data_IF_914584839907
#
_entry.id   IF_914584839907
#
_cell.length_a   1.000
_cell.length_b   1.000
_cell.length_c   1.000
_cell.angle_alpha   90.00
_cell.angle_beta   90.00
_cell.angle_gamma   90.00
#
_symmetry.space_group_name_H-M   'P 1'
#
loop_
_entity.id
_entity.type
_entity.pdbx_description
1 polymer ?
#
# COMPACT_ATOMS: atom_id res chain seq x y z
N UNK A 1 -10.40 -4.40 12.95
CA UNK A 1 -10.50 -3.71 12.00
C UNK A 1 -9.27 -2.55 12.23
N UNK A 2 -8.45 -2.56 11.45
CA UNK A 2 -7.49 -1.43 11.46
C UNK A 2 -8.04 -0.26 11.16
N UNK A 3 -7.14 0.79 11.69
CA UNK A 3 -7.43 2.32 11.37
C UNK A 3 -6.43 2.87 10.80
N UNK A 4 -6.32 3.24 8.95
CA UNK A 4 -5.48 3.74 8.08
C UNK A 4 -5.20 5.03 8.67
N UNK A 5 -3.92 5.92 8.98
CA UNK A 5 -3.72 7.42 9.43
C UNK A 5 -3.80 8.05 8.01
N UNK A 6 -4.72 9.03 7.95
CA UNK A 6 -4.60 10.14 6.64
C UNK A 6 -4.14 11.71 7.27
N UNK A 7 -3.37 11.92 7.09
CA UNK A 7 -3.07 13.79 7.23
C UNK A 7 -3.53 14.58 5.60
N UNK A 8 -4.75 15.53 5.56
CA UNK A 8 -4.71 16.01 4.38
C UNK A 8 -4.81 17.49 4.58
N UNK A 9 -5.73 18.16 3.17
CA UNK A 9 -6.13 19.30 3.32
C UNK A 9 -7.20 19.45 2.55
N UNK A 10 -8.18 20.19 2.58
CA UNK A 10 -9.52 20.23 1.54
C UNK A 10 -9.65 21.94 1.74
N UNK A 11 -9.65 22.82 0.94
CA UNK A 11 -10.27 24.31 1.19
C UNK A 11 -11.58 24.09 0.62
N UNK A 12 -12.17 23.84 -0.38
CA UNK A 12 -13.44 23.62 -0.97
C UNK A 12 -14.91 22.22 -0.72
N UNK A 13 -13.64 21.46 -0.04
CA UNK A 13 -14.74 20.13 0.36
C UNK A 13 -14.17 19.13 -0.72
N UNK A 14 -13.61 19.06 -1.93
CA UNK A 14 -13.64 18.21 -2.81
C UNK A 14 -12.99 16.58 -2.48
N UNK A 15 -11.86 17.01 -1.79
CA UNK A 15 -10.61 15.70 -1.24
C UNK A 15 -11.15 15.64 0.39
N UNK A 16 -11.95 15.94 1.02
CA UNK A 16 -13.23 15.37 1.98
C UNK A 16 -13.93 14.50 1.60
N UNK A 17 -14.46 14.91 0.09
CA UNK A 17 -15.79 14.18 -0.04
C UNK A 17 -15.41 13.08 -0.76
N UNK A 18 -14.12 13.17 -1.63
CA UNK A 18 -13.37 11.76 -1.56
C UNK A 18 -12.73 10.53 -0.27
N UNK A 19 -12.83 11.11 0.82
CA UNK A 19 -12.13 10.32 1.90
C UNK A 19 -13.42 10.00 1.81
N UNK A 20 -14.51 10.45 2.62
CA UNK A 20 -15.81 10.20 2.95
C UNK A 20 -15.93 8.91 2.46
N UNK A 21 -15.96 8.77 1.27
CA UNK A 21 -16.84 7.95 -0.17
C UNK A 21 -15.80 6.82 0.11
N UNK A 22 -14.02 7.45 0.31
CA UNK A 22 -13.35 5.91 0.36
C UNK A 22 -13.01 5.10 2.03
N UNK A 23 -13.39 5.69 2.79
CA UNK A 23 -13.56 5.44 4.24
C UNK A 23 -14.52 4.56 4.27
N UNK A 24 -15.59 4.34 3.73
CA UNK A 24 -16.98 4.03 3.63
C UNK A 24 -16.85 2.42 2.11
N UNK A 25 -15.94 2.41 1.36
CA UNK A 25 -15.00 1.72 0.46
C UNK A 25 -14.37 0.54 1.21
N UNK A 26 -13.53 1.13 2.21
CA UNK A 26 -12.91 0.57 3.11
C UNK A 26 -13.28 -0.24 3.87
N UNK A 27 -14.17 0.25 4.41
CA UNK A 27 -15.04 -0.84 5.78
C UNK A 27 -16.04 -1.61 5.09
N UNK A 28 -16.48 -1.25 3.93
CA UNK A 28 -17.46 -2.81 3.34
C UNK A 28 -16.28 -4.09 2.77
N UNK A 29 -15.20 -2.93 2.21
CA UNK A 29 -14.46 -4.44 1.14
C UNK A 29 -13.45 -4.95 1.78
N UNK A 30 -12.93 -4.19 2.80
CA UNK A 30 -11.57 -4.77 3.25
C UNK A 30 -11.58 -4.92 5.27
N UNK A 31 -12.59 -4.23 5.55
CA UNK A 31 -12.79 -4.03 7.13
C UNK A 31 -11.86 -3.31 7.91
N UNK A 32 -11.38 -2.18 7.00
CA UNK A 32 -10.37 -1.18 7.55
C UNK A 32 -11.48 0.19 7.61
N UNK A 33 -10.85 1.13 8.47
CA UNK A 33 -11.33 2.05 8.31
C UNK A 33 -10.14 3.64 8.85
N UNK A 34 -11.03 4.58 8.09
CA UNK A 34 -9.66 5.77 7.75
C UNK A 34 -10.13 6.88 9.28
N UNK A 35 -8.83 7.08 9.82
CA UNK A 35 -9.09 8.44 10.33
C UNK A 35 -8.44 9.83 9.64
N UNK A 36 -9.06 10.16 9.21
CA UNK A 36 -8.56 11.61 8.50
C UNK A 36 -8.75 13.20 9.46
N UNK A 37 -7.23 12.81 9.15
CA UNK A 37 -7.66 14.84 9.86
C UNK A 37 -7.26 15.77 8.99
N UNK A 38 -8.07 17.39 8.72
CA UNK A 38 -8.02 18.37 7.88
C UNK A 38 -6.97 19.04 8.45
N UNK A 39 -5.64 19.36 8.18
CA UNK A 39 -5.01 20.37 8.70
C UNK A 39 -5.87 21.98 8.64
N UNK A 40 -6.59 21.74 7.74
CA UNK A 40 -7.31 23.91 7.71
C UNK A 40 -7.64 23.14 9.20
N UNK A 41 -8.79 22.41 9.32
CA UNK A 41 -9.26 22.74 10.91
C UNK A 41 -8.51 22.78 11.80
N UNK A 42 -7.64 22.09 11.77
CA UNK A 42 -6.57 22.33 12.72
C UNK A 42 -5.60 23.88 12.99
N UNK A 43 -5.58 24.72 11.68
CA UNK A 43 -5.46 26.08 11.72
C UNK A 43 -5.70 26.69 11.93
N UNK A 44 -7.47 26.78 11.82
CA UNK A 44 -8.78 27.09 11.96
C UNK A 44 -8.90 27.19 13.58
N UNK A 45 -8.88 26.49 14.24
CA UNK A 45 -8.99 26.05 15.47
C UNK A 45 -7.84 26.45 16.84
N UNK A 46 -6.39 27.25 15.96
CA UNK A 46 -5.62 27.66 16.76
C UNK A 46 -4.34 26.48 16.84
N UNK A 47 -4.77 25.51 16.62
CA UNK A 47 -3.79 24.22 16.97
C UNK A 47 -2.67 23.91 16.05
N UNK A 48 -1.47 24.21 16.99
CA UNK A 48 -0.42 24.19 15.76
C UNK A 48 -0.26 23.00 14.84
N UNK A 49 -0.22 23.44 13.52
CA UNK A 49 -0.34 22.52 12.37
C UNK A 49 0.64 21.45 12.38
N UNK A 50 1.56 21.96 13.50
CA UNK A 50 3.32 21.39 13.69
C UNK A 50 3.34 20.18 14.50
N UNK A 51 3.12 18.88 14.65
CA UNK A 51 2.89 17.72 15.97
C UNK A 51 3.63 16.66 15.61
N UNK A 52 4.48 16.07 16.39
CA UNK A 52 5.15 14.58 16.04
C UNK A 52 4.09 13.51 15.67
N UNK A 53 4.53 12.70 13.99
CA UNK A 53 3.40 11.72 13.91
C UNK A 53 4.55 10.60 14.18
N UNK A 54 4.41 9.59 14.85
CA UNK A 54 5.17 7.97 15.13
C UNK A 54 4.64 7.14 14.28
N UNK A 55 2.90 7.04 13.82
CA UNK A 55 3.04 6.24 12.91
C UNK A 55 2.77 6.48 11.60
N UNK A 56 2.86 5.39 11.08
CA UNK A 56 2.78 5.29 9.02
C UNK A 56 1.19 5.85 8.87
N UNK A 57 1.35 6.70 7.59
CA UNK A 57 0.09 7.39 7.37
C UNK A 57 0.28 8.05 5.98
N UNK A 58 -0.50 8.79 5.29
CA UNK A 58 -0.62 8.68 3.83
C UNK A 58 -1.12 10.60 4.02
N UNK A 59 -0.74 10.99 2.76
CA UNK A 59 -1.18 12.28 2.72
C UNK A 59 -2.16 12.37 1.88
N UNK A 60 -3.07 13.28 1.51
CA UNK A 60 -4.10 13.64 0.41
C UNK A 60 -3.57 15.25 0.38
N UNK A 61 -3.24 15.84 -0.70
CA UNK A 61 -3.06 16.88 -1.62
C UNK A 61 -3.41 17.44 -2.72
N UNK A 62 -4.70 18.34 -2.42
CA UNK A 62 -4.99 19.21 -3.40
C UNK A 62 -3.94 20.33 -4.19
N UNK A 63 -3.66 20.38 -5.71
CA UNK A 63 -3.13 21.49 -6.13
C UNK A 63 -3.74 22.86 -5.83
N UNK A 64 -3.09 23.61 -5.20
CA UNK A 64 -3.22 24.93 -5.66
C UNK A 64 -2.19 25.96 -5.68
N UNK A 65 -1.48 26.22 -7.29
CA UNK A 65 -0.54 27.09 -7.47
C UNK A 65 -0.42 28.16 -7.85
N UNK A 66 0.03 28.96 -7.74
CA UNK A 66 -0.06 30.56 -8.22
C UNK A 66 -0.53 30.42 -9.79
N UNK A 67 -1.26 31.17 -10.11
CA UNK A 67 -1.17 31.15 -11.98
C UNK A 67 -0.47 32.12 -12.56
N UNK A 68 -0.38 31.40 -13.63
CA UNK A 68 0.90 32.48 -14.73
C UNK A 68 0.84 33.81 -14.79
N UNK A 69 2.19 34.03 -14.99
CA UNK A 69 2.01 35.64 -15.27
C UNK A 69 2.04 36.69 -16.46
N UNK A 70 1.75 35.41 -17.27
CA UNK A 70 1.70 35.26 -19.05
C UNK A 70 2.83 34.74 -20.13
N UNK A 71 4.39 34.68 -18.91
CA UNK A 71 5.62 34.50 -18.78
C UNK A 71 6.01 32.98 -18.47
N UNK A 72 5.69 32.84 -17.40
CA UNK A 72 5.39 31.35 -16.40
C UNK A 72 4.37 31.02 -16.36
N UNK A 73 4.40 29.82 -16.45
CA UNK A 73 2.82 28.98 -15.88
C UNK A 73 2.14 29.06 -14.42
N UNK A 74 3.43 29.31 -13.47
CA UNK A 74 3.45 29.46 -12.53
C UNK A 74 3.24 28.26 -11.71
N UNK A 75 4.34 27.48 -10.85
CA UNK A 75 4.95 26.43 -10.01
C UNK A 75 4.84 26.55 -8.46
N UNK A 76 4.36 27.49 -7.87
CA UNK A 76 4.81 27.78 -6.62
C UNK A 76 3.30 27.16 -5.67
N UNK A 77 3.35 26.62 -4.50
CA UNK A 77 2.55 26.25 -3.90
C UNK A 77 1.69 27.50 -3.10
N UNK A 78 0.60 27.86 -3.10
CA UNK A 78 -0.13 28.28 -2.39
C UNK A 78 -1.49 27.80 -1.43
N UNK A 79 -1.50 28.45 -0.80
CA UNK A 79 -2.93 27.96 0.27
C UNK A 79 -2.54 26.60 0.98
N UNK A 80 -2.09 25.42 0.59
CA UNK A 80 -1.88 24.36 1.42
C UNK A 80 -0.63 24.01 1.60
N UNK A 81 -0.17 25.07 1.85
CA UNK A 81 1.56 25.28 2.96
C UNK A 81 1.36 24.61 4.16
N UNK A 82 0.05 24.42 4.98
CA UNK A 82 0.25 24.15 6.26
C UNK A 82 0.14 22.60 6.17
N UNK A 83 0.29 21.55 5.13
CA UNK A 83 -0.27 20.33 5.35
C UNK A 83 1.70 19.93 4.72
N UNK A 84 2.27 20.64 4.00
CA UNK A 84 3.86 20.92 4.23
C UNK A 84 4.17 20.81 5.32
N UNK A 85 4.17 21.78 6.19
CA UNK A 85 4.41 22.46 7.28
C UNK A 85 4.58 21.09 8.55
N UNK A 86 3.05 20.50 7.66
CA UNK A 86 3.09 19.31 9.33
C UNK A 86 3.89 18.29 9.08
N UNK A 87 4.47 17.56 7.41
CA UNK A 87 4.94 16.76 6.83
C UNK A 87 6.43 17.34 7.05
N UNK A 88 6.99 18.71 6.86
CA UNK A 88 8.35 18.80 7.37
C UNK A 88 8.49 18.87 8.68
N UNK A 89 7.95 18.55 9.44
CA UNK A 89 7.78 18.71 10.97
C UNK A 89 8.84 17.69 11.12
N UNK A 90 9.96 17.86 11.89
CA UNK A 90 10.70 16.41 12.75
C UNK A 90 10.79 15.75 12.00
N UNK A 91 11.04 14.26 12.18
CA UNK A 91 10.70 12.81 11.31
C UNK A 91 9.71 13.12 10.95
N UNK A 92 8.39 13.55 10.30
CA UNK A 92 7.09 13.33 9.67
C UNK A 92 7.29 12.69 8.45
N UNK A 93 7.89 13.33 8.02
CA UNK A 93 8.28 12.62 6.40
C UNK A 93 8.84 10.86 6.41
N UNK A 94 9.92 10.45 7.44
CA UNK A 94 9.73 9.26 7.40
C UNK A 94 8.56 8.51 8.04
N UNK A 95 7.55 8.68 8.37
CA UNK A 95 6.29 8.46 8.69
C UNK A 95 5.51 8.24 7.12
N UNK A 96 5.32 9.13 6.57
CA UNK A 96 4.41 9.12 5.23
C UNK A 96 4.73 7.86 4.58
N UNK A 97 3.86 7.22 3.97
CA UNK A 97 3.73 5.87 3.20
C UNK A 97 3.46 6.47 1.84
N UNK A 98 3.41 7.44 1.25
CA UNK A 98 2.96 8.15 0.14
C UNK A 98 1.92 9.24 0.06
N UNK A 99 1.64 9.97 -1.03
CA UNK A 99 0.75 10.73 -0.99
C UNK A 99 0.08 10.95 -2.19
N UNK A 100 -0.93 11.09 -2.37
CA UNK A 100 -2.32 11.20 -3.02
C UNK A 100 -2.88 12.38 -3.77
N UNK A 101 -2.30 12.70 -5.02
CA UNK A 101 -2.92 14.40 -5.13
C UNK A 101 -4.50 14.07 -6.01
N UNK A 102 -4.92 15.26 -5.47
CA UNK A 102 -5.80 15.87 -6.10
C UNK A 102 -5.69 17.18 -7.10
N UNK A 103 -6.40 17.48 -8.06
CA UNK A 103 -6.22 18.18 -9.29
C UNK A 103 -7.48 18.52 -10.19
N UNK A 104 -6.86 19.33 -11.09
CA UNK A 104 -7.84 19.66 -12.18
C UNK A 104 -7.35 19.42 -13.75
N UNK A 105 -7.87 18.50 -14.55
CA UNK A 105 -7.03 18.31 -15.61
C UNK A 105 -6.61 19.74 -16.53
N UNK A 106 -7.80 20.50 -16.34
CA UNK A 106 -7.66 21.83 -17.07
C UNK A 106 -6.75 22.52 -17.20
N UNK A 107 -5.79 22.35 -15.87
CA UNK A 107 -4.22 22.78 -15.62
C UNK A 107 -3.22 22.22 -16.12
N UNK A 108 -3.50 20.89 -16.85
CA UNK A 108 -2.23 20.14 -17.92
C UNK A 108 -1.72 19.64 -17.23
N UNK A 109 -0.36 20.49 -17.69
CA UNK A 109 1.19 20.11 -17.08
C UNK A 109 1.20 20.29 -15.11
N UNK A 110 0.46 21.18 -14.74
CA UNK A 110 -0.12 21.38 -13.15
C UNK A 110 -1.11 20.65 -12.44
N UNK A 111 -1.60 19.46 -13.13
CA UNK A 111 -2.42 18.25 -12.52
C UNK A 111 -1.46 17.80 -11.78
N UNK A 112 -2.04 17.96 -10.48
CA UNK A 112 -1.43 17.41 -9.12
C UNK A 112 -0.05 17.36 -8.85
N UNK A 113 0.78 18.65 -10.00
CA UNK A 113 2.27 18.64 -9.21
C UNK A 113 2.79 18.87 -7.99
N UNK A 114 1.97 19.54 -6.92
CA UNK A 114 2.64 19.78 -5.67
C UNK A 114 2.63 18.40 -4.95
N UNK A 115 1.84 17.38 -5.71
CA UNK A 115 1.88 15.99 -4.68
C UNK A 115 3.35 15.70 -5.44
N UNK A 116 3.65 15.86 -6.60
CA UNK A 116 4.96 15.73 -7.14
C UNK A 116 6.14 16.30 -6.65
N UNK A 117 6.42 17.54 -6.19
CA UNK A 117 7.21 18.18 -5.56
C UNK A 117 7.05 18.02 -4.40
N UNK A 118 6.27 17.51 -3.46
CA UNK A 118 6.54 16.79 -2.24
C UNK A 118 7.35 15.77 -2.26
N UNK A 119 6.97 14.93 -2.85
CA UNK A 119 7.47 13.74 -3.21
C UNK A 119 8.69 13.48 -3.71
N UNK A 120 9.42 14.53 -4.41
CA UNK A 120 10.56 14.76 -4.83
C UNK A 120 11.75 15.43 -3.56
N UNK A 121 10.87 16.41 -2.45
CA UNK A 121 10.96 17.06 -1.68
C UNK A 121 11.34 15.87 -0.32
N UNK A 122 10.76 15.06 -0.17
CA UNK A 122 10.20 14.32 1.07
C UNK A 122 10.61 12.78 0.99
N UNK A 123 10.84 12.52 -0.42
CA UNK A 123 11.21 11.07 -0.61
C UNK A 123 10.43 9.67 -0.85
N UNK A 124 9.30 10.17 -0.05
CA UNK A 124 8.12 9.30 -0.33
C UNK A 124 7.63 9.30 -1.81
N UNK A 125 6.79 7.97 -2.20
CA UNK A 125 5.94 7.89 -3.68
C UNK A 125 5.19 8.78 -3.34
N UNK A 126 4.39 8.95 -5.26
CA UNK A 126 3.18 9.68 -5.27
C UNK A 126 2.61 8.31 -5.55
N UNK A 127 1.58 7.94 -4.85
CA UNK A 127 0.90 6.75 -4.96
C UNK A 127 0.25 7.05 -5.86
N UNK A 128 -0.90 7.75 -6.02
CA UNK A 128 -1.97 7.96 -7.02
C UNK A 128 -2.73 9.74 -7.29
N UNK A 129 -3.31 9.21 -8.45
CA UNK A 129 -4.14 11.04 -8.58
C UNK A 129 -5.48 10.27 -8.85
N UNK A 130 -6.10 11.90 -8.65
CA UNK A 130 -7.33 12.10 -9.36
C UNK A 130 -7.86 13.44 -9.45
N UNK A 131 -9.22 13.56 -10.03
CA UNK A 131 -9.86 15.23 -10.52
C UNK A 131 -10.90 15.48 -9.63
N UNK A 132 -10.71 16.50 -9.40
CA UNK A 132 -12.05 17.11 -8.25
C UNK A 132 -12.04 16.47 -6.79
N UNK A 133 -13.44 15.93 -6.73
CA UNK A 133 -13.81 14.98 -5.73
C UNK A 133 -13.58 13.65 -6.55
N UNK A 134 -12.95 13.35 -7.33
CA UNK A 134 -12.88 11.78 -8.02
C UNK A 134 -14.04 11.07 -8.43
N UNK A 135 -13.83 9.75 -9.17
CA UNK A 135 -15.17 9.19 -9.28
C UNK A 135 -14.71 7.72 -8.81
N UNK A 136 -16.39 7.13 -8.93
CA UNK A 136 -16.20 5.44 -7.93
C UNK A 136 -14.87 4.70 -8.54
N UNK A 137 -14.15 4.62 -9.80
CA UNK A 137 -12.71 3.79 -10.25
C UNK A 137 -11.72 4.22 -9.32
N UNK A 138 -11.84 5.88 -9.30
CA UNK A 138 -10.56 6.20 -8.21
C UNK A 138 -10.55 5.80 -7.01
N UNK A 139 -11.71 5.77 -6.38
CA UNK A 139 -11.96 5.12 -4.85
C UNK A 139 -11.57 3.42 -5.06
N UNK A 140 -11.40 2.73 -6.16
CA UNK A 140 -11.45 1.20 -5.85
C UNK A 140 -9.76 0.78 -6.15
N UNK A 141 -9.49 2.32 -6.86
CA UNK A 141 -8.03 1.98 -7.30
C UNK A 141 -7.19 2.51 -6.27
N UNK A 142 -7.67 3.58 -5.62
CA UNK A 142 -7.02 4.31 -4.50
C UNK A 142 -6.63 3.84 -2.93
N UNK A 143 -8.18 3.03 -2.58
CA UNK A 143 -8.09 1.75 -1.83
C UNK A 143 -7.25 0.67 -1.86
N UNK A 144 -7.19 0.43 -3.00
CA UNK A 144 -5.92 -0.83 -3.25
C UNK A 144 -4.50 -0.38 -3.21
N UNK A 145 -4.32 0.61 -3.81
CA UNK A 145 -3.41 0.93 -3.38
C UNK A 145 -2.32 1.63 -2.02
N UNK A 146 -3.67 2.12 -1.51
CA UNK A 146 -3.38 2.49 0.06
C UNK A 146 -3.10 1.03 0.70
N UNK A 147 -4.14 -0.31 0.07
CA UNK A 147 -3.96 -1.38 0.71
C UNK A 147 -2.60 -2.39 0.88
N UNK A 148 -2.04 -2.06 -0.53
CA UNK A 148 -0.82 -3.03 -0.96
C UNK A 148 0.42 -1.77 -0.46
N UNK A 149 -0.16 -0.58 -0.43
CA UNK A 149 1.14 0.55 0.66
C UNK A 149 1.39 -0.64 2.01
N UNK A 150 0.00 -0.36 2.91
CA UNK A 150 0.05 -0.56 3.93
C UNK A 150 1.25 -1.86 4.27
N UNK A 151 0.37 -2.94 3.50
CA UNK A 151 1.08 -4.34 3.57
C UNK A 151 2.84 -4.56 3.30
N UNK A 152 2.78 -3.71 1.75
CA UNK A 152 4.70 -3.55 2.06
C UNK A 152 5.11 -3.01 3.23
N UNK A 153 4.30 -1.58 3.61
CA UNK A 153 5.48 -1.64 4.36
C UNK A 153 5.25 -2.20 6.01
N UNK A 154 4.32 -2.70 6.73
CA UNK A 154 4.07 -3.51 7.76
C UNK A 154 5.06 -4.84 7.65
N UNK A 155 5.09 -5.49 6.51
CA UNK A 155 6.13 -6.38 6.19
C UNK A 155 7.69 -6.19 5.75
N UNK A 156 7.99 -5.01 5.33
CA UNK A 156 9.05 -4.51 5.38
C UNK A 156 9.76 -3.99 6.98
N UNK A 157 8.79 -3.52 7.90
CA UNK A 157 8.85 -3.14 8.69
C UNK A 157 8.89 -4.24 10.39
N UNK A 158 8.50 -4.85 10.25
CA UNK A 158 8.04 -5.37 10.98
C UNK A 158 8.93 -6.99 10.91
N UNK A 159 8.25 -7.93 9.52
CA UNK A 159 8.86 -8.90 8.95
C UNK A 159 10.37 -9.09 8.77
N UNK A 160 10.73 -10.43 9.15
CA UNK A 160 12.26 -10.52 8.95
C UNK A 160 12.19 -11.74 7.93
N UNK A 161 12.98 -12.37 6.71
CA UNK A 161 13.16 -13.51 5.92
C UNK A 161 13.69 -14.19 6.71
N UNK A 162 13.30 -15.55 6.97
CA UNK A 162 13.96 -16.70 7.84
C UNK A 162 14.46 -17.57 6.56
N UNK A 163 13.64 -17.94 5.47
CA UNK A 163 14.13 -19.18 4.49
C UNK A 163 13.50 -18.42 3.24
N UNK A 164 14.11 -18.99 1.79
CA UNK A 164 14.09 -18.78 0.70
C UNK A 164 13.66 -20.69 0.36
N UNK A 165 12.75 -20.90 -0.34
CA UNK A 165 12.91 -21.54 -1.08
C UNK A 165 13.12 -21.75 -2.52
N UNK A 166 14.14 -22.83 -3.32
CA UNK A 166 14.58 -22.53 -4.76
C UNK A 166 13.79 -21.66 -5.56
N UNK A 167 14.07 -21.77 -6.61
CA UNK A 167 13.24 -21.08 -7.85
C UNK A 167 12.51 -22.24 -8.61
N UNK A 168 11.46 -22.36 -8.95
CA UNK A 168 10.45 -23.04 -9.44
C UNK A 168 9.70 -22.48 -10.54
N UNK A 169 9.60 -23.62 -11.85
CA UNK A 169 9.15 -23.36 -13.10
C UNK A 169 7.33 -23.81 -12.84
N UNK A 170 6.92 -23.80 -13.95
CA UNK A 170 5.41 -24.20 -14.24
C UNK A 170 5.43 -26.02 -14.29
N UNK A 171 6.77 -26.16 -14.76
CA UNK A 171 6.46 -27.88 -14.33
C UNK A 171 7.36 -28.44 -13.14
N UNK A 172 7.77 -27.56 -12.88
CA UNK A 172 8.78 -27.72 -11.22
C UNK A 172 7.72 -27.40 -10.01
N UNK A 173 6.81 -26.58 -9.88
CA UNK A 173 5.97 -26.56 -8.36
C UNK A 173 5.57 -27.71 -7.37
N UNK A 174 6.19 -27.29 -7.00
CA UNK A 174 6.22 -28.48 -5.40
C UNK A 174 3.98 -28.74 -5.72
N UNK A 175 4.09 -30.24 -5.81
CA UNK A 175 2.47 -30.98 -5.62
C UNK A 175 1.86 -30.18 -4.80
N UNK A 176 2.23 -30.00 -3.73
CA UNK A 176 1.59 -29.26 -2.20
C UNK A 176 1.01 -28.18 -2.77
N UNK A 177 1.91 -26.81 -3.64
CA UNK A 177 1.28 -25.99 -3.57
C UNK A 177 0.09 -25.82 -4.72
N UNK A 178 -0.14 -26.76 -5.60
CA UNK A 178 -0.94 -26.41 -6.53
C UNK A 178 -2.46 -27.05 -5.55
N UNK A 179 -2.17 -27.84 -4.69
CA UNK A 179 -3.28 -27.85 -3.89
C UNK A 179 -3.79 -26.89 -2.73
N UNK A 180 -5.20 -27.17 -1.43
CA UNK A 180 -5.28 -26.19 -0.68
C UNK A 180 -3.84 -26.06 0.45
N UNK A 181 -3.18 -25.50 0.21
CA UNK A 181 -2.49 -25.52 1.17
C UNK A 181 -2.65 -24.00 2.31
N UNK A 182 -1.38 -23.64 3.79
CA UNK A 182 -1.84 -22.83 3.75
C UNK A 182 -0.51 -22.62 4.78
N UNK A 183 0.12 -21.76 5.72
CA UNK A 183 1.30 -21.58 5.94
C UNK A 183 0.87 -22.03 7.92
N UNK A 184 2.17 -22.22 8.55
CA UNK A 184 1.65 -22.27 10.12
C UNK A 184 1.48 -20.61 10.47
N UNK A 185 1.01 -20.89 11.88
CA UNK A 185 0.57 -19.55 12.97
C UNK A 185 2.03 -18.73 12.55
N UNK A 186 2.17 -17.03 12.68
CA UNK A 186 3.39 -16.41 12.48
C UNK A 186 4.27 -16.66 11.58
N UNK A 187 3.62 -17.42 10.31
CA UNK A 187 4.84 -17.40 9.45
C UNK A 187 3.67 -16.74 8.00
N UNK A 188 4.57 -15.62 7.37
CA UNK A 188 4.09 -15.33 6.36
C UNK A 188 4.44 -15.52 5.04
N UNK A 189 3.87 -15.46 3.63
CA UNK A 189 4.63 -16.16 2.51
C UNK A 189 4.58 -15.09 1.40
N UNK A 190 5.88 -14.78 0.60
CA UNK A 190 6.01 -13.67 -0.30
C UNK A 190 6.50 -14.52 -1.50
N UNK A 191 5.58 -14.65 -2.41
CA UNK A 191 5.74 -15.12 -3.52
C UNK A 191 6.55 -14.03 -4.60
N UNK A 192 7.17 -14.27 -5.16
CA UNK A 192 8.28 -13.34 -6.04
C UNK A 192 8.02 -14.03 -7.69
N UNK A 193 7.65 -13.56 -8.66
CA UNK A 193 7.65 -13.88 -9.90
C UNK A 193 8.96 -13.44 -10.89
N UNK A 194 9.79 -14.10 -11.08
CA UNK A 194 10.77 -13.61 -12.07
C UNK A 194 10.26 -13.70 -13.61
N UNK A 195 9.43 -14.37 -14.03
CA UNK A 195 8.99 -14.45 -15.49
C UNK A 195 7.77 -15.10 -15.71
N UNK A 196 6.86 -14.59 -16.40
CA UNK A 196 5.20 -15.70 -16.86
C UNK A 196 4.62 -14.90 -15.88
N UNK A 197 3.36 -15.78 -16.08
CA UNK A 197 2.24 -15.44 -15.02
C UNK A 197 1.72 -17.31 -14.30
N UNK A 198 1.14 -16.56 -13.01
CA UNK A 198 0.50 -17.13 -12.05
C UNK A 198 -0.87 -16.94 -12.04
N UNK A 199 -1.91 -18.26 -11.86
CA UNK A 199 -3.18 -18.11 -11.29
C UNK A 199 -2.90 -18.32 -9.64
N UNK A 200 -3.21 -17.64 -8.45
CA UNK A 200 -3.36 -17.59 -7.58
C UNK A 200 -5.00 -17.82 -6.85
N UNK A 201 -5.13 -18.60 -5.47
CA UNK A 201 -6.58 -18.68 -5.10
C UNK A 201 -6.67 -18.24 -4.15
N UNK A 202 -7.46 -17.75 -3.28
CA UNK A 202 -8.04 -17.62 -2.48
C UNK A 202 -8.99 -18.53 -1.60
N UNK A 203 -8.99 -19.53 -0.63
CA UNK A 203 -9.61 -20.41 -0.39
C UNK A 203 -10.20 -20.60 1.02
N UNK A 204 -11.31 -20.70 1.39
CA UNK A 204 -11.90 -20.84 2.59
C UNK A 204 -11.00 -22.23 3.43
N UNK A 205 -11.21 -22.53 4.42
CA UNK A 205 -10.74 -23.73 5.07
C UNK A 205 -11.31 -25.16 4.17
N UNK A 206 -12.75 -24.95 3.73
CA UNK A 206 -13.35 -26.52 3.27
C UNK A 206 -12.84 -26.26 1.74
N UNK A 207 -12.11 -25.55 1.06
CA UNK A 207 -11.73 -25.36 -0.21
C UNK A 207 -12.33 -24.68 -0.93
N UNK A 208 -13.42 -24.12 -0.60
CA UNK A 208 -14.03 -23.02 -1.47
C UNK A 208 -13.43 -22.08 -2.07
N UNK A 209 -13.29 -21.73 -3.62
CA UNK A 209 -12.55 -20.74 -3.39
C UNK A 209 -13.82 -19.08 -3.28
N UNK A 210 -12.37 -18.18 -3.08
CA UNK A 210 -13.03 -16.86 -2.26
C UNK A 210 -12.63 -15.66 -3.58
N UNK A 211 -11.50 -15.93 -3.79
CA UNK A 211 -11.28 -14.74 -5.07
C UNK A 211 -9.85 -15.62 -6.21
N UNK A 212 -10.28 -15.23 -6.89
CA UNK A 212 -9.05 -15.64 -7.70
C UNK A 212 -8.30 -14.18 -8.76
N UNK A 213 -7.16 -14.20 -8.91
CA UNK A 213 -6.07 -13.27 -9.20
C UNK A 213 -4.98 -14.11 -10.10
N UNK A 214 -4.61 -12.89 -11.22
CA UNK A 214 -3.12 -13.05 -12.14
C UNK A 214 -2.34 -12.26 -11.31
N UNK A 215 -1.02 -12.87 -11.26
CA UNK A 215 0.14 -11.73 -10.53
C UNK A 215 1.35 -12.50 -11.95
N UNK A 216 1.58 -11.24 -11.83
CA UNK A 216 3.45 -11.77 -13.26
C UNK A 216 4.33 -10.88 -12.78
N UNK A 217 5.45 -10.81 -13.50
CA UNK A 217 6.34 -9.42 -13.33
C UNK A 217 6.06 -8.48 -12.83
N UNK A 218 5.28 -7.69 -13.49
CA UNK A 218 4.94 -6.17 -13.17
C UNK A 218 4.02 -6.21 -12.35
N UNK A 219 2.94 -7.26 -11.80
CA UNK A 219 1.52 -7.27 -10.91
C UNK A 219 2.05 -8.40 -9.53
N UNK A 220 2.60 -8.02 -8.92
CA UNK A 220 3.55 -8.75 -7.87
C UNK A 220 2.13 -9.41 -6.92
N UNK A 221 2.67 -10.75 -6.52
CA UNK A 221 1.43 -11.19 -5.50
C UNK A 221 1.70 -10.44 -3.89
N UNK A 222 0.91 -10.03 -3.31
CA UNK A 222 1.21 -9.56 -2.01
C UNK A 222 1.67 -10.90 -1.49
N UNK A 223 2.16 -10.40 0.00
CA UNK A 223 2.10 -11.73 0.93
C UNK A 223 0.74 -12.25 1.64
N UNK A 224 0.75 -13.59 1.98
CA UNK A 224 0.02 -14.37 2.13
C UNK A 224 -0.02 -14.69 3.70
N UNK A 225 -0.68 -13.84 4.82
CA UNK A 225 -1.22 -14.00 5.86
C UNK A 225 -0.77 -15.52 6.68
N UNK A 226 -0.41 -15.58 7.53
CA UNK A 226 -0.12 -16.98 8.65
C UNK A 226 -2.16 -17.11 8.16
N UNK A 227 -1.90 -18.86 7.95
CA UNK A 227 -2.66 -19.65 8.39
C UNK A 227 -4.07 -19.41 6.86
N UNK A 228 -3.48 -17.89 6.05
CA UNK A 228 -4.92 -18.03 5.14
C UNK A 228 -4.86 -19.14 3.89
N UNK A 229 -6.05 -19.92 3.55
CA UNK A 229 -5.90 -21.13 2.94
C UNK A 229 -5.33 -20.18 1.46
N UNK A 230 -4.48 -21.32 0.32
CA UNK A 230 -4.67 -20.72 -0.91
C UNK A 230 -4.00 -22.02 -1.95
N UNK A 231 -4.08 -22.03 -2.88
CA UNK A 231 -3.08 -22.94 -4.12
C UNK A 231 -2.91 -22.01 -5.14
N UNK A 232 -2.06 -22.34 -6.20
CA UNK A 232 -1.87 -21.86 -7.32
C UNK A 232 -1.73 -22.90 -8.49
N UNK A 233 -2.02 -22.36 -9.60
CA UNK A 233 -1.55 -22.79 -10.64
C UNK A 233 -0.77 -21.54 -11.80
N UNK A 234 0.25 -22.40 -12.88
CA UNK A 234 1.14 -21.92 -13.81
C UNK A 234 -0.45 -21.91 -14.40
N UNK A 235 -0.16 -20.32 -15.22
CA UNK A 235 -0.70 -19.96 -16.64
C UNK A 235 -0.23 -19.27 -17.70
N UNK A 236 1.20 -19.48 -17.73
CA UNK A 236 2.24 -19.35 -18.61
C UNK A 236 3.13 -20.89 -18.67
N UNK A 237 3.79 -20.89 -19.71
CA UNK A 237 5.14 -21.81 -19.60
C UNK A 237 6.38 -21.38 -19.14
N UNK A 238 6.74 -19.83 -19.17
CA UNK A 238 7.94 -19.72 -18.89
C UNK A 238 7.77 -19.30 -17.38
N UNK A 239 6.77 -19.55 -16.85
CA UNK A 239 6.69 -19.49 -15.49
C UNK A 239 7.89 -19.37 -14.63
N UNK A 240 8.59 -18.02 -13.98
CA UNK A 240 9.52 -18.48 -12.92
C UNK A 240 9.38 -18.14 -11.53
N UNK A 241 9.36 -18.68 -10.92
CA UNK A 241 9.05 -17.75 -9.43
C UNK A 241 9.89 -18.36 -8.18
N UNK A 242 9.65 -17.82 -6.58
CA UNK A 242 9.95 -18.19 -5.84
C UNK A 242 9.57 -18.03 -4.63
N UNK A 243 9.34 -18.64 -3.32
CA UNK A 243 8.96 -18.42 -2.06
C UNK A 243 9.54 -18.15 -1.38
N UNK A 244 9.69 -16.47 -0.55
CA UNK A 244 10.08 -16.87 1.01
C UNK A 244 8.85 -16.59 2.22
N UNK A 245 9.48 -17.31 3.35
CA UNK A 245 9.00 -17.17 4.11
C UNK A 245 9.05 -16.37 5.46
N UNK A 246 8.54 -15.46 6.16
CA UNK A 246 9.19 -14.46 6.72
C UNK A 246 7.97 -14.73 8.15
N UNK A 247 8.61 -14.23 9.07
CA UNK A 247 8.24 -13.53 11.03
C UNK A 247 8.75 -12.58 11.42
N UNK A 248 8.09 -12.66 12.52
CA UNK A 248 8.33 -11.07 13.17
C UNK A 248 9.69 -11.59 14.03
N UNK A 249 10.62 -10.30 14.11
CA UNK A 249 12.29 -9.78 14.47
C UNK A 249 12.06 -10.66 15.76
N UNK A 250 11.10 -10.90 16.52
CA UNK A 250 11.42 -11.57 17.93
C UNK A 250 11.25 -13.36 17.56
N UNK A 251 10.49 -13.64 16.87
CA UNK A 251 10.38 -14.83 16.16
C UNK A 251 11.48 -15.86 15.33
N UNK A 252 12.39 -15.05 15.30
CA UNK A 252 13.55 -15.72 14.12
C UNK A 252 14.25 -16.47 14.45
N UNK A 253 14.58 -16.37 15.88
CA UNK A 253 15.70 -17.68 16.37
C UNK A 253 14.78 -18.96 16.57
N UNK A 254 13.70 -18.98 17.06
CA UNK A 254 12.78 -20.15 17.10
C UNK A 254 12.55 -20.79 15.93
N UNK A 255 12.20 -19.90 14.89
CA UNK A 255 11.73 -20.63 13.24
C UNK A 255 13.21 -20.68 12.60
N UNK A 256 13.96 -20.20 13.10
CA UNK A 256 15.31 -20.80 12.05
C UNK A 256 15.83 -22.52 12.88
N UNK A 257 15.18 -22.50 14.39
CA UNK A 257 15.63 -23.98 15.21
C UNK A 257 14.85 -24.90 14.45
N UNK A 258 13.39 -24.37 14.28
CA UNK A 258 12.30 -25.11 13.47
C UNK A 258 13.18 -26.23 12.16
N UNK A 259 14.03 -25.63 11.44
CA UNK A 259 14.35 -25.76 9.84
C UNK A 259 15.74 -26.38 9.97
N UNK A 260 16.54 -26.09 11.26
CA UNK A 260 17.95 -27.07 11.38
C UNK A 260 17.81 -28.51 11.09
N UNK A 261 18.15 -29.41 10.38
CA UNK A 261 18.41 -30.58 10.15
C UNK A 261 17.98 -31.73 10.95
N UNK A 262 17.34 -31.57 12.05
CA UNK A 262 17.21 -32.38 13.19
C UNK A 262 15.83 -32.00 13.47
N UNK A 263 14.61 -30.91 12.95
CA UNK A 263 13.45 -30.46 12.39
C UNK A 263 12.96 -30.74 11.49
N UNK A 264 12.07 -32.35 11.52
CA UNK A 264 11.24 -32.69 10.46
C UNK A 264 10.47 -31.54 9.72
N UNK A 265 10.98 -31.51 8.38
CA UNK A 265 9.81 -30.36 7.57
C UNK A 265 8.43 -30.91 7.64
N UNK A 266 7.38 -29.79 7.99
CA UNK A 266 6.27 -30.06 7.63
C UNK A 266 5.89 -28.68 6.89
N UNK A 267 5.55 -28.80 5.28
CA UNK A 267 5.00 -27.92 4.66
C UNK A 267 3.12 -28.42 5.28
#
# INVERSE_FOLDING_TARGET
>A
MQTIQVYYISLSGNTTSFLERLDRYLQKEFQESLNYINVKDLVNSGEPSTFKINDPYFAFLPAYLEGGNGLDTGDVEILTTPLRRLIAHKDNSKHCLGIIGSGNRNFNKQFCLTAHQYSEEFGFPVLDEFELRGTEEDIKRIAHRLNMRMIEWRYSSELVSYRRLPNMTATTILHALRHRHNTKSGTWGKMTILSGELKFYELKEDGQVIAEHVFNCENQPPFVEPQAWHKINPLSEDLEFYIEFYCKKEDLLAKQSEYSPLGGARI
#
